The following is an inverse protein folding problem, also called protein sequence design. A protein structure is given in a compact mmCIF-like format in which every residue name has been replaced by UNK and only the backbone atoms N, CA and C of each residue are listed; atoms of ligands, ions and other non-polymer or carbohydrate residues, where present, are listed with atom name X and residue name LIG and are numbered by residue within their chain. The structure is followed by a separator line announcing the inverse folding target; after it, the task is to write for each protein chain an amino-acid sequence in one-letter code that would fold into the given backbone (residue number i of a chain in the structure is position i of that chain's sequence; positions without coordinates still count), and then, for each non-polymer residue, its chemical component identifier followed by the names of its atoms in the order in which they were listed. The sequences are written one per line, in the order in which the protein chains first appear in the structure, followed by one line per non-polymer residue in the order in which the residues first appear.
data_IF_053496855644
#
_entry.id   IF_053496855644
#
_cell.length_a   1.000
_cell.length_b   1.000
_cell.length_c   1.000
_cell.angle_alpha   90.00
_cell.angle_beta   90.00
_cell.angle_gamma   90.00
#
_symmetry.space_group_name_H-M   'P 1'
#
loop_
_entity.id
_entity.type
_entity.pdbx_description
1 polymer ?
#
# COMPACT_ATOMS: atom_id res chain seq x y z
N UNK A 1 -4.35 -18.71 -73.96
CA UNK A 1 -5.63 -18.45 -74.25
C UNK A 1 -6.47 -17.65 -73.33
N UNK A 2 -6.32 -16.72 -72.95
CA UNK A 2 -6.49 -15.67 -71.98
C UNK A 2 -7.77 -15.99 -71.37
N UNK A 3 -8.03 -15.88 -70.24
CA UNK A 3 -9.41 -15.57 -69.68
C UNK A 3 -8.99 -15.06 -68.07
N UNK A 4 -8.68 -14.16 -67.84
CA UNK A 4 -9.12 -12.65 -67.71
C UNK A 4 -9.70 -12.62 -65.74
N UNK A 5 -9.17 -11.71 -65.32
CA UNK A 5 -9.07 -11.27 -64.15
C UNK A 5 -10.78 -10.75 -63.65
N UNK A 6 -11.26 -11.10 -62.70
CA UNK A 6 -12.80 -10.30 -61.92
C UNK A 6 -13.19 -10.87 -60.90
N UNK A 7 -12.82 -10.61 -59.44
CA UNK A 7 -13.35 -11.19 -58.86
C UNK A 7 -12.41 -10.71 -57.21
N UNK A 8 -11.96 -9.63 -57.32
CA UNK A 8 -11.75 -9.23 -55.96
C UNK A 8 -11.78 -7.61 -55.96
N UNK A 9 -12.77 -7.38 -56.08
CA UNK A 9 -13.32 -5.45 -55.27
C UNK A 9 -14.33 -5.49 -54.41
N UNK A 10 -15.00 -6.27 -53.89
CA UNK A 10 -15.92 -6.65 -52.96
C UNK A 10 -15.99 -6.42 -51.23
N UNK A 11 -14.41 -7.35 -51.07
CA UNK A 11 -14.55 -7.39 -49.57
C UNK A 11 -13.85 -6.67 -48.87
N UNK A 12 -13.29 -5.33 -49.25
CA UNK A 12 -12.35 -4.18 -48.80
C UNK A 12 -13.56 -2.92 -48.12
N UNK A 13 -14.41 -2.71 -47.89
CA UNK A 13 -15.02 -1.81 -47.50
C UNK A 13 -15.96 -2.15 -46.13
N UNK A 14 -16.12 -3.89 -45.68
CA UNK A 14 -17.05 -3.65 -44.17
C UNK A 14 -16.06 -3.64 -43.48
N UNK A 15 -14.22 -4.10 -43.47
CA UNK A 15 -13.46 -4.10 -42.30
C UNK A 15 -12.89 -2.82 -41.59
N UNK A 16 -13.54 -1.51 -42.13
CA UNK A 16 -13.26 -0.30 -41.23
C UNK A 16 -14.48 0.39 -40.58
N UNK A 17 -15.59 0.16 -41.07
CA UNK A 17 -16.47 0.11 -39.78
C UNK A 17 -16.49 -0.06 -38.48
N UNK A 18 -16.45 -1.72 -38.50
CA UNK A 18 -16.40 -2.07 -37.11
C UNK A 18 -15.24 -1.57 -36.55
N UNK A 19 -14.20 -1.09 -36.61
CA UNK A 19 -13.06 -1.11 -35.83
C UNK A 19 -12.97 0.82 -35.86
N UNK A 20 -13.63 1.33 -35.95
CA UNK A 20 -13.47 2.97 -35.37
C UNK A 20 -14.56 2.28 -34.32
N UNK A 21 -15.78 2.21 -34.41
CA UNK A 21 -16.56 2.14 -33.41
C UNK A 21 -16.58 1.36 -32.21
N UNK A 22 -15.31 0.50 -32.12
CA UNK A 22 -14.75 -0.53 -30.57
C UNK A 22 -13.47 0.74 -30.04
N UNK A 23 -12.87 1.22 -31.21
CA UNK A 23 -11.79 2.08 -30.57
C UNK A 23 -12.17 3.27 -29.56
N UNK A 24 -13.42 4.20 -30.56
CA UNK A 24 -14.17 4.95 -30.12
C UNK A 24 -14.94 4.98 -28.41
N UNK A 25 -15.56 3.73 -28.20
CA UNK A 25 -16.04 3.12 -26.87
C UNK A 25 -15.10 3.13 -25.90
N UNK A 26 -13.80 2.22 -26.56
CA UNK A 26 -12.40 2.50 -25.38
C UNK A 26 -12.11 3.26 -25.16
N UNK A 27 -11.59 4.16 -25.99
CA UNK A 27 -11.13 5.31 -25.71
C UNK A 27 -11.93 6.42 -24.52
N UNK A 28 -13.69 6.52 -25.24
CA UNK A 28 -14.27 7.57 -24.31
C UNK A 28 -14.46 6.95 -22.72
N UNK A 29 -14.61 5.24 -22.48
CA UNK A 29 -14.43 4.97 -21.27
C UNK A 29 -13.04 5.24 -20.55
N UNK A 30 -11.80 4.90 -20.83
CA UNK A 30 -11.29 5.19 -20.72
C UNK A 30 -10.74 6.50 -20.33
N UNK A 31 -11.12 7.65 -20.81
CA UNK A 31 -11.30 9.07 -21.01
C UNK A 31 -11.90 9.65 -19.67
N UNK A 32 -13.16 8.74 -19.62
CA UNK A 32 -14.05 9.00 -18.41
C UNK A 32 -13.49 8.57 -16.80
N UNK A 33 -12.87 7.46 -17.26
CA UNK A 33 -12.05 6.92 -16.07
C UNK A 33 -11.14 7.51 -15.41
N UNK A 34 -10.23 8.07 -16.04
CA UNK A 34 -9.35 9.10 -16.09
C UNK A 34 -9.66 10.57 -15.42
N UNK A 35 -10.98 10.85 -16.04
CA UNK A 35 -11.80 11.97 -16.17
C UNK A 35 -11.80 12.12 -14.38
N UNK A 36 -12.87 10.80 -14.10
CA UNK A 36 -13.01 11.34 -12.83
C UNK A 36 -12.00 10.64 -11.84
N UNK A 37 -10.82 10.15 -11.88
CA UNK A 37 -9.51 10.13 -10.63
C UNK A 37 -8.85 11.11 -10.94
N UNK A 38 -8.95 11.89 -12.06
CA UNK A 38 -8.44 13.40 -12.24
C UNK A 38 -8.98 14.34 -11.20
N UNK A 39 -10.09 14.29 -11.66
CA UNK A 39 -11.18 15.36 -10.44
C UNK A 39 -10.88 15.28 -8.71
N UNK A 40 -10.50 13.80 -8.96
CA UNK A 40 -10.68 13.90 -7.12
C UNK A 40 -8.96 13.63 -6.83
N UNK A 41 -8.26 13.61 -7.33
CA UNK A 41 -6.50 13.99 -6.64
C UNK A 41 -6.45 15.48 -6.89
N UNK A 42 -6.97 16.44 -7.61
CA UNK A 42 -6.74 17.68 -7.82
C UNK A 42 -6.74 17.90 -6.53
N UNK A 43 -7.97 17.49 -5.36
CA UNK A 43 -8.33 17.91 -3.93
C UNK A 43 -7.64 17.24 -3.03
N UNK A 44 -6.69 16.33 -3.10
CA UNK A 44 -5.60 15.62 -1.98
C UNK A 44 -4.77 17.12 -1.41
N UNK A 45 -5.24 17.71 0.10
CA UNK A 45 -4.55 19.08 0.46
C UNK A 45 -4.07 18.27 1.83
N UNK A 46 -2.59 17.55 1.37
CA UNK A 46 -1.64 17.41 2.74
C UNK A 46 -1.63 18.99 3.68
N UNK A 47 -1.81 18.49 4.75
CA UNK A 47 -1.43 19.09 6.26
C UNK A 47 0.07 18.89 5.97
N UNK A 48 0.98 19.79 6.74
CA UNK A 48 2.05 19.95 6.88
C UNK A 48 2.51 18.56 8.25
N UNK A 49 3.56 18.31 7.42
CA UNK A 49 4.03 17.02 8.44
C UNK A 49 4.07 17.61 10.19
N UNK A 50 3.48 16.40 10.65
CA UNK A 50 3.80 16.66 12.21
C UNK A 50 4.56 15.39 12.85
N UNK A 51 5.83 15.70 13.60
CA UNK A 51 6.35 14.82 14.70
C UNK A 51 5.58 14.02 15.05
N UNK A 52 5.60 12.40 15.18
CA UNK A 52 5.00 11.31 15.85
C UNK A 52 5.55 10.70 17.26
N UNK A 53 6.33 10.22 16.18
CA UNK A 53 7.69 8.84 16.84
C UNK A 53 9.02 9.51 16.48
N UNK A 54 9.56 9.00 17.41
CA UNK A 54 11.65 9.42 17.09
C UNK A 54 12.07 8.43 17.75
N UNK A 55 13.15 7.31 17.79
CA UNK A 55 13.78 7.05 18.49
C UNK A 55 14.16 7.13 19.89
N UNK A 56 13.82 6.13 20.91
CA UNK A 56 13.71 6.86 22.01
C UNK A 56 14.13 5.32 23.35
N UNK A 57 13.77 4.13 23.10
CA UNK A 57 14.05 3.40 23.78
C UNK A 57 15.58 2.36 23.09
N UNK A 58 16.03 1.68 24.16
CA UNK A 58 17.49 1.38 23.62
C UNK A 58 16.84 0.20 23.11
N UNK A 59 16.08 -0.43 22.53
CA UNK A 59 16.00 -1.73 21.48
C UNK A 59 16.04 -1.05 20.03
N UNK A 60 15.90 0.20 19.93
CA UNK A 60 15.76 1.01 18.56
C UNK A 60 17.41 1.54 18.24
N UNK A 61 18.23 1.55 19.02
CA UNK A 61 19.07 1.72 18.99
C UNK A 61 19.49 2.99 18.34
N UNK A 62 20.24 3.17 17.30
CA UNK A 62 20.31 4.06 15.81
C UNK A 62 18.86 4.38 14.69
N UNK A 63 18.15 3.21 15.25
CA UNK A 63 17.01 3.00 13.70
C UNK A 63 16.47 3.81 14.50
N UNK A 64 15.70 4.07 13.46
CA UNK A 64 14.15 4.76 13.53
C UNK A 64 13.07 4.61 13.34
N UNK A 65 11.63 4.57 13.40
CA UNK A 65 10.55 4.03 13.47
C UNK A 65 10.34 4.65 12.25
N UNK A 66 9.95 2.82 11.17
CA UNK A 66 9.45 3.05 9.77
C UNK A 66 8.27 2.33 9.91
N UNK A 67 7.24 2.88 8.94
CA UNK A 67 6.12 2.52 9.18
C UNK A 67 5.05 2.27 10.48
N UNK A 68 3.56 2.74 10.65
CA UNK A 68 3.24 3.07 11.86
C UNK A 68 2.12 2.28 11.34
N UNK A 69 1.36 1.11 11.40
CA UNK A 69 0.53 0.39 11.22
C UNK A 69 -0.85 1.11 11.68
N UNK A 70 -1.95 1.54 12.12
CA UNK A 70 -3.19 2.37 13.30
C UNK A 70 -4.37 1.24 13.35
N UNK A 71 -4.41 1.31 13.94
CA UNK A 71 -6.47 0.46 14.30
C UNK A 71 -7.19 1.72 15.69
N UNK A 72 -7.68 1.81 15.57
CA UNK A 72 -8.97 2.90 16.63
C UNK A 72 -9.24 1.38 17.17
N UNK A 73 -8.76 0.72 18.59
CA UNK A 73 -9.17 -0.14 19.03
C UNK A 73 -9.98 0.18 20.62
N UNK A 74 -9.89 1.58 21.21
CA UNK A 74 -10.33 2.05 22.43
C UNK A 74 -10.15 1.21 23.28
N UNK A 75 -8.96 0.67 23.85
CA UNK A 75 -8.32 -0.24 24.76
C UNK A 75 -7.76 0.14 25.46
N UNK A 76 -7.40 -0.55 26.96
CA UNK A 76 -6.32 0.14 28.06
C UNK A 76 -6.11 1.84 28.24
N UNK A 77 -7.08 2.32 27.88
CA UNK A 77 -6.67 4.08 28.32
C UNK A 77 -7.14 4.60 26.78
N UNK A 78 -6.55 3.95 25.71
CA UNK A 78 -6.27 4.85 24.48
C UNK A 78 -7.13 4.29 23.38
N UNK A 79 -6.94 5.28 22.30
CA UNK A 79 -8.14 5.09 21.39
C UNK A 79 -7.36 4.05 20.26
N UNK A 80 -5.93 5.14 20.09
CA UNK A 80 -5.42 4.33 18.89
C UNK A 80 -4.19 3.73 19.59
N UNK A 81 -4.17 2.64 18.36
CA UNK A 81 -2.70 1.77 18.74
C UNK A 81 -2.06 1.65 17.49
N UNK A 82 -0.86 1.87 17.48
CA UNK A 82 0.14 1.56 16.37
C UNK A 82 1.46 0.83 16.63
N UNK A 83 1.33 0.04 15.41
CA UNK A 83 2.65 -1.09 15.44
C UNK A 83 3.87 -0.33 14.58
N UNK A 84 4.66 -0.67 14.98
CA UNK A 84 5.80 0.29 14.00
C UNK A 84 6.57 -0.48 13.82
N UNK A 85 7.56 -0.28 12.91
CA UNK A 85 8.87 -1.60 12.44
C UNK A 85 9.99 -0.45 12.94
N UNK A 86 11.31 -1.28 12.65
CA UNK A 86 12.30 -0.27 12.26
C UNK A 86 13.27 -0.52 11.47
N UNK A 87 14.08 0.18 10.32
CA UNK A 87 14.39 0.51 9.06
C UNK A 87 15.79 -0.74 9.23
N UNK A 88 16.19 -1.04 10.21
CA UNK A 88 17.53 -2.18 10.21
C UNK A 88 17.10 -2.88 11.35
N UNK A 89 18.33 -3.92 11.41
CA UNK A 89 17.93 -5.11 12.56
C UNK A 89 16.90 -5.71 12.88
N UNK A 90 15.60 -4.88 12.44
CA UNK A 90 14.52 -5.59 12.96
C UNK A 90 13.89 -6.05 13.82
N UNK A 91 12.86 -5.04 14.05
CA UNK A 91 11.66 -5.62 15.34
C UNK A 91 10.33 -4.78 15.05
N UNK A 92 9.29 -4.80 15.54
CA UNK A 92 8.21 -4.64 15.92
C UNK A 92 7.87 -4.24 17.35
N UNK A 93 7.93 -2.38 17.27
CA UNK A 93 7.21 -2.25 18.33
C UNK A 93 6.13 -1.60 18.42
N UNK A 94 5.51 -1.42 19.39
CA UNK A 94 3.79 -0.50 19.83
C UNK A 94 3.50 0.96 20.34
N UNK A 95 3.30 1.27 20.04
CA UNK A 95 2.60 3.07 19.99
C UNK A 95 1.39 3.07 20.61
N UNK A 96 1.14 3.87 21.80
CA UNK A 96 -0.09 4.17 21.47
C UNK A 96 -0.50 5.28 22.04
N UNK A 97 -1.96 6.02 21.53
CA UNK A 97 -2.39 7.52 20.93
C UNK A 97 -4.01 7.34 21.57
N UNK A 98 -4.51 8.85 21.77
CA UNK A 98 -5.87 9.42 22.24
C UNK A 98 -5.75 10.31 20.82
N UNK A 99 -5.26 11.08 20.41
CA UNK A 99 -5.05 12.01 19.49
C UNK A 99 -4.85 11.73 18.27
N UNK A 100 -3.47 10.97 17.61
CA UNK A 100 -2.68 10.21 16.63
C UNK A 100 -1.45 11.38 16.44
N UNK A 101 -1.49 11.88 17.18
CA UNK A 101 -0.09 13.39 17.65
C UNK A 101 0.89 12.57 18.83
N UNK A 102 0.10 12.65 20.05
CA UNK A 102 1.17 12.41 20.76
C UNK A 102 1.01 10.68 21.22
N UNK A 103 1.98 9.93 20.68
CA UNK A 103 1.93 8.39 20.93
C UNK A 103 3.22 8.30 22.11
N UNK A 104 2.76 7.32 22.87
CA UNK A 104 3.47 6.88 24.08
C UNK A 104 3.98 5.57 23.60
N UNK A 105 4.97 5.28 23.71
CA UNK A 105 5.46 3.65 23.10
C UNK A 105 5.25 2.72 24.45
N UNK A 106 5.21 1.21 23.99
CA UNK A 106 4.67 0.50 25.01
C UNK A 106 6.38 0.06 25.79
N UNK A 107 5.94 0.39 27.14
CA UNK A 107 7.64 -0.06 28.08
C UNK A 107 8.10 -2.14 27.71
N UNK A 108 7.58 -2.81 27.24
CA UNK A 108 8.20 -4.07 26.68
C UNK A 108 8.51 -4.22 25.35
N UNK A 109 8.74 -3.31 24.06
CA UNK A 109 9.00 -3.30 23.13
C UNK A 109 10.40 -3.70 23.38
N UNK A 110 10.99 -4.66 22.22
CA UNK A 110 9.99 -4.88 21.19
C UNK A 110 9.02 -6.13 21.26
N UNK A 111 8.05 -6.01 20.68
CA UNK A 111 6.75 -7.08 20.77
C UNK A 111 7.19 -8.34 20.01
N UNK A 112 8.43 -8.05 18.75
CA UNK A 112 8.86 -9.26 17.97
C UNK A 112 10.03 -9.14 17.06
N UNK A 113 11.01 -9.83 17.14
CA UNK A 113 12.56 -9.42 16.83
C UNK A 113 12.45 -10.15 15.29
N UNK A 114 13.33 -9.74 14.41
CA UNK A 114 13.25 -10.15 12.95
C UNK A 114 12.76 -9.96 12.14
N UNK A 115 11.47 -8.63 12.43
CA UNK A 115 10.11 -9.18 11.56
C UNK A 115 9.92 -6.91 11.24
N UNK A 116 9.54 -7.28 10.21
CA UNK A 116 9.73 -5.57 9.80
C UNK A 116 8.17 -5.39 8.81
N UNK A 117 7.89 -4.21 8.96
CA UNK A 117 7.24 -3.90 8.36
C UNK A 117 5.76 -4.32 8.52
N UNK A 118 5.22 -3.67 9.75
CA UNK A 118 3.58 -4.36 10.05
C UNK A 118 2.47 -3.58 9.79
N UNK A 119 2.11 -4.47 8.91
CA UNK A 119 0.37 -4.20 8.47
C UNK A 119 -0.82 -4.85 9.48
N UNK A 120 -1.66 -4.20 10.01
CA UNK A 120 -2.56 -4.46 11.00
C UNK A 120 -3.88 -4.51 10.59
N UNK A 121 -4.85 -5.61 10.61
CA UNK A 121 -6.05 -5.63 10.59
C UNK A 121 -6.92 -6.17 11.53
N UNK A 122 -7.88 -6.06 12.37
CA UNK A 122 -8.61 -5.90 13.09
C UNK A 122 -10.26 -7.19 12.45
N UNK A 123 -10.48 -8.31 12.91
CA UNK A 123 -11.66 -8.95 12.45
C UNK A 123 -12.42 -9.10 13.61
N UNK A 124 -13.62 -9.00 13.47
CA UNK A 124 -14.59 -9.91 14.60
C UNK A 124 -14.70 -11.16 14.76
N UNK A 125 -14.08 -11.50 15.47
CA UNK A 125 -14.51 -12.84 15.81
C UNK A 125 -16.00 -13.92 16.02
N UNK A 126 -16.90 -12.94 15.77
CA UNK A 126 -18.44 -13.13 15.73
C UNK A 126 -19.13 -13.87 17.56
N UNK A 127 -17.76 -13.33 18.35
CA UNK A 127 -18.08 -13.16 20.01
C UNK A 127 -17.55 -12.09 20.20
N UNK A 128 -17.67 -10.99 19.70
CA UNK A 128 -17.21 -9.49 20.65
C UNK A 128 -16.02 -9.21 20.93
N UNK A 129 -15.14 -10.69 20.47
CA UNK A 129 -13.81 -10.22 20.20
C UNK A 129 -12.91 -9.89 19.06
N UNK A 130 -12.24 -8.74 19.53
CA UNK A 130 -11.56 -8.92 17.77
C UNK A 130 -9.91 -9.48 18.09
N UNK A 131 -9.91 -10.66 17.13
CA UNK A 131 -8.52 -10.94 16.58
C UNK A 131 -7.86 -9.78 15.42
N UNK A 132 -6.45 -9.63 16.16
CA UNK A 132 -5.71 -9.23 15.06
C UNK A 132 -5.01 -9.63 14.47
N UNK A 133 -4.93 -9.58 13.02
CA UNK A 133 -3.72 -10.11 12.10
C UNK A 133 -2.71 -8.96 11.51
N UNK A 134 -1.65 -9.58 11.37
CA UNK A 134 -0.45 -8.58 11.26
C UNK A 134 0.11 -9.64 9.78
N UNK A 135 0.58 -8.71 8.80
CA UNK A 135 0.89 -9.14 7.73
C UNK A 135 2.44 -8.30 8.08
N UNK A 136 3.51 -9.18 8.08
CA UNK A 136 5.26 -8.84 8.62
C UNK A 136 6.22 -9.46 7.67
N UNK A 137 7.04 -8.71 6.89
CA UNK A 137 8.49 -9.03 6.04
C UNK A 137 9.35 -9.49 7.53
N UNK A 138 9.96 -11.29 6.87
CA UNK A 138 10.83 -11.46 7.53
C UNK A 138 11.90 -11.91 6.75
N UNK A 139 13.06 -11.34 7.15
CA UNK A 139 14.56 -11.67 6.27
C UNK A 139 14.60 -10.58 5.76
N UNK A 140 13.99 -9.13 6.07
CA UNK A 140 14.01 -8.10 5.52
C UNK A 140 15.53 -7.67 4.67
N UNK A 141 16.67 -7.68 5.16
CA UNK A 141 18.12 -7.40 4.93
C UNK A 141 18.47 -8.75 4.14
N UNK A 142 17.77 -9.45 3.64
CA UNK A 142 18.43 -10.96 2.60
C UNK A 142 17.53 -10.74 1.57
N UNK A 143 18.49 -10.98 0.61
CA UNK A 143 18.02 -11.03 -0.86
C UNK A 143 16.80 -12.09 -1.01
N UNK A 144 15.82 -12.66 -0.14
CA UNK A 144 15.39 -14.11 -0.38
C UNK A 144 14.46 -13.54 0.91
N UNK A 145 13.91 -12.36 1.24
CA UNK A 145 12.16 -12.09 2.33
C UNK A 145 11.39 -12.77 1.29
N UNK A 146 10.66 -12.60 2.72
CA UNK A 146 8.97 -13.56 2.62
C UNK A 146 8.10 -13.06 4.06
N UNK A 147 7.29 -13.06 3.62
CA UNK A 147 6.01 -12.64 4.11
C UNK A 147 4.82 -13.63 5.00
N UNK A 148 4.90 -13.43 6.61
CA UNK A 148 4.33 -13.97 7.54
C UNK A 148 2.66 -12.91 7.99
N UNK A 149 1.81 -14.01 8.28
CA UNK A 149 0.48 -14.39 9.17
C UNK A 149 1.22 -14.56 10.06
N UNK A 150 1.03 -13.62 11.00
CA UNK A 150 0.74 -13.68 12.43
C UNK A 150 -1.06 -12.87 13.07
N UNK A 151 -1.12 -13.64 14.33
CA UNK A 151 -2.32 -13.32 14.79
C UNK A 151 -2.27 -12.81 16.24
N UNK A 152 -3.01 -12.12 16.82
CA UNK A 152 -2.67 -11.62 18.11
C UNK A 152 -4.46 -11.15 18.89
N UNK A 153 -4.80 -11.46 19.91
CA UNK A 153 -6.07 -11.17 20.82
C UNK A 153 -5.87 -9.69 21.72
N UNK A 154 -4.56 -9.65 21.74
CA UNK A 154 -4.11 -8.83 22.51
C UNK A 154 -3.31 -7.55 22.14
N UNK A 155 -2.98 -7.94 20.98
CA UNK A 155 -2.09 -6.73 20.52
C UNK A 155 -0.90 -7.04 20.19
N UNK A 156 -0.68 -7.46 21.57
CA UNK A 156 0.72 -7.52 22.38
C UNK A 156 1.44 -9.21 21.99
N UNK A 157 1.05 -9.74 22.42
CA UNK A 157 1.25 -11.20 22.04
C UNK A 157 0.94 -11.55 20.62
N UNK A 158 2.22 -11.90 19.87
CA UNK A 158 2.03 -12.07 18.55
C UNK A 158 1.95 -13.76 18.65
N UNK A 159 1.42 -14.01 17.59
CA UNK A 159 1.59 -15.59 17.22
C UNK A 159 1.61 -15.91 15.99
N UNK A 160 2.94 -16.10 15.30
CA UNK A 160 2.63 -16.68 13.76
C UNK A 160 1.96 -18.03 13.40
N UNK A 161 1.44 -17.51 12.46
CA UNK A 161 0.20 -18.49 12.02
C UNK A 161 0.79 -19.40 10.66
N UNK A 162 1.20 -18.38 9.81
CA UNK A 162 1.95 -19.22 8.31
C UNK A 162 2.67 -18.36 7.15
N UNK A 163 3.23 -18.94 6.92
CA UNK A 163 3.65 -18.13 5.54
C UNK A 163 2.34 -17.85 4.23
N UNK A 164 2.75 -16.46 4.05
CA UNK A 164 1.61 -15.68 3.31
C UNK A 164 2.46 -16.11 1.63
N UNK A 165 3.34 -15.54 1.52
CA UNK A 165 4.43 -15.51 0.57
C UNK A 165 5.34 -16.36 0.60
N UNK A 166 6.38 -17.17 -0.09
CA UNK A 166 7.04 -17.73 0.38
C UNK A 166 8.34 -17.16 -0.02
N UNK A 167 9.25 -17.82 0.59
CA UNK A 167 10.88 -17.35 0.10
C UNK A 167 11.20 -17.44 -0.96
N UNK A 168 11.93 -16.64 -2.38
CA UNK A 168 12.14 -17.32 -3.23
C UNK A 168 13.54 -17.36 -3.25
N UNK A 169 14.60 -17.39 -3.77
CA UNK A 169 16.05 -17.40 -3.84
C UNK A 169 16.12 -15.94 -4.84
N UNK A 170 16.77 -14.79 -4.18
CA UNK A 170 17.35 -13.57 -5.42
C UNK A 170 15.84 -12.95 -5.29
N UNK A 171 14.81 -12.72 -4.80
CA UNK A 171 13.58 -11.97 -4.88
C UNK A 171 12.86 -11.76 -3.40
N UNK A 172 12.85 -10.59 -3.52
CA UNK A 172 12.35 -9.91 -2.79
C UNK A 172 10.89 -10.09 -2.28
N UNK A 173 10.10 -10.01 -1.40
CA UNK A 173 8.81 -10.48 -0.94
C UNK A 173 8.36 -9.62 0.17
N UNK A 174 8.14 -8.42 0.07
CA UNK A 174 8.55 -7.25 1.04
C UNK A 174 7.34 -5.98 1.67
N UNK A 175 6.89 -5.64 2.43
CA UNK A 175 6.39 -4.36 2.57
C UNK A 175 4.59 -4.57 2.21
N UNK A 176 3.91 -5.61 3.42
CA UNK A 176 3.53 -6.16 3.00
C UNK A 176 2.03 -4.96 3.65
N UNK A 177 1.03 -5.29 3.01
CA UNK A 177 -0.18 -3.96 3.16
C UNK A 177 -1.30 -5.31 3.28
N UNK A 178 -2.09 -5.48 4.42
CA UNK A 178 -3.09 -6.17 4.90
C UNK A 178 -4.22 -4.84 4.36
N UNK A 179 -5.85 -5.57 3.45
CA UNK A 179 -6.90 -4.40 3.33
C UNK A 179 -8.14 -5.14 3.37
N UNK A 180 -8.99 -5.08 4.24
CA UNK A 180 -10.32 -5.69 3.87
C UNK A 180 -11.58 -4.73 2.98
N UNK A 181 -11.42 -5.00 1.98
CA UNK A 181 -12.64 -4.23 0.88
C UNK A 181 -14.55 -3.86 1.59
N UNK A 182 -14.40 -2.79 2.35
CA UNK A 182 -15.62 -2.46 2.80
C UNK A 182 -16.95 -2.73 2.06
N UNK A 183 -16.47 -3.17 0.46
CA UNK A 183 -17.49 -3.41 -0.57
C UNK A 183 -18.05 -4.92 -0.44
N UNK A 184 -17.13 -5.43 -0.49
CA UNK A 184 -17.12 -7.03 -0.77
C UNK A 184 -17.17 -8.28 0.48
N UNK A 185 -16.47 -7.05 1.84
CA UNK A 185 -15.37 -8.17 2.67
C UNK A 185 -14.46 -8.91 2.57
N UNK A 186 -13.86 -8.70 1.37
CA UNK A 186 -12.70 -9.49 0.92
C UNK A 186 -11.31 -9.26 1.62
N UNK A 187 -10.45 -9.82 1.71
CA UNK A 187 -9.57 -9.25 2.07
C UNK A 187 -8.36 -9.59 1.41
N UNK A 188 -7.73 -8.52 1.23
CA UNK A 188 -6.15 -8.29 0.02
C UNK A 188 -5.43 -8.04 0.74
N UNK A 189 -3.62 -8.59 0.50
CA UNK A 189 -2.56 -8.66 0.56
C UNK A 189 -2.12 -8.01 -0.64
N UNK A 190 -1.39 -6.70 -0.54
CA UNK A 190 -0.43 -6.42 -1.80
C UNK A 190 0.61 -5.98 -0.98
N UNK A 191 1.64 -6.19 -1.88
CA UNK A 191 3.15 -6.28 -1.47
C UNK A 191 4.30 -5.99 -2.84
N UNK A 192 5.06 -5.52 -2.34
CA UNK A 192 6.33 -5.18 -2.97
C UNK A 192 6.96 -6.50 -3.36
N UNK A 193 7.78 -6.85 -4.98
CA UNK A 193 7.93 -8.08 -4.96
C UNK A 193 9.19 -7.16 -6.17
N UNK A 194 10.79 -7.72 -5.93
CA UNK A 194 11.81 -7.11 -6.90
C UNK A 194 12.99 -8.01 -6.77
N UNK A 195 14.07 -7.87 -7.43
CA UNK A 195 15.42 -8.98 -7.89
C UNK A 195 16.26 -8.24 -7.63
N UNK A 196 16.23 -6.12 -7.15
CA UNK A 196 16.83 -5.65 -7.05
C UNK A 196 18.16 -5.05 -8.55
N UNK A 197 17.48 -5.44 -9.69
CA UNK A 197 18.12 -5.53 -10.98
C UNK A 197 17.11 -4.63 -11.74
N UNK A 198 16.11 -5.45 -12.06
CA UNK A 198 15.23 -4.95 -13.24
C UNK A 198 13.89 -5.20 -13.24
N UNK A 199 13.39 -5.77 -12.31
CA UNK A 199 12.11 -6.11 -11.91
C UNK A 199 11.58 -5.40 -10.61
N UNK A 200 10.60 -4.67 -10.52
CA UNK A 200 9.84 -4.17 -9.54
C UNK A 200 8.36 -4.32 -9.64
N UNK A 201 7.89 -4.73 -9.17
CA UNK A 201 6.29 -5.12 -8.79
C UNK A 201 5.54 -4.86 -7.73
N UNK A 202 4.41 -4.34 -8.21
CA UNK A 202 3.35 -4.13 -6.68
C UNK A 202 2.15 -5.48 -7.09
N UNK A 203 2.54 -6.21 -6.33
CA UNK A 203 1.66 -7.46 -6.26
C UNK A 203 0.41 -7.81 -5.10
N UNK A 204 -0.87 -7.86 -5.50
CA UNK A 204 -2.07 -8.21 -5.25
C UNK A 204 -2.61 -9.55 -5.25
N UNK A 205 -3.00 -10.43 -3.55
CA UNK A 205 -3.63 -11.26 -3.41
C UNK A 205 -5.04 -11.15 -2.82
N UNK A 206 -6.36 -11.95 -2.98
CA UNK A 206 -7.46 -11.61 -2.45
C UNK A 206 -7.72 -12.70 -2.09
N UNK A 207 -8.62 -13.07 -0.92
CA UNK A 207 -9.30 -14.23 -0.40
C UNK A 207 -11.06 -13.57 0.04
N UNK A 208 -11.37 -14.68 0.52
CA UNK A 208 -12.66 -14.59 1.82
C UNK A 208 -11.94 -14.61 3.17
N UNK A 209 -10.92 -15.21 3.36
CA UNK A 209 -10.38 -15.76 4.43
C UNK A 209 -9.02 -15.44 4.35
N UNK A 210 -9.00 -14.10 5.43
CA UNK A 210 -7.39 -13.67 5.67
C UNK A 210 -6.20 -15.22 5.29
N UNK A 211 -6.67 -16.15 5.81
CA UNK A 211 -6.12 -17.45 6.25
C UNK A 211 -5.73 -17.64 4.71
N UNK A 212 -6.63 -17.55 3.86
CA UNK A 212 -6.70 -18.69 2.79
C UNK A 212 -5.35 -17.45 1.50
N UNK A 213 -4.93 -16.48 1.56
CA UNK A 213 -4.20 -15.50 1.10
C UNK A 213 -2.72 -16.03 0.60
N UNK A 214 -2.22 -17.15 1.13
CA UNK A 214 -1.12 -17.86 1.04
C UNK A 214 -1.52 -18.97 -0.56
N UNK A 215 -2.93 -19.47 -0.95
CA UNK A 215 -3.13 -20.17 -1.71
C UNK A 215 -3.56 -19.28 -3.09
N UNK A 216 -3.86 -18.32 -2.83
CA UNK A 216 -4.12 -17.32 -4.13
C UNK A 216 -3.50 -16.84 -5.24
N UNK A 217 -3.60 -16.79 -6.27
CA UNK A 217 -2.86 -16.51 -7.47
C UNK A 217 -2.36 -14.87 -7.10
N UNK A 218 -0.91 -14.76 -7.92
CA UNK A 218 -0.43 -13.67 -7.68
C UNK A 218 -1.55 -12.64 -9.03
N UNK A 219 -1.60 -11.51 -8.69
CA UNK A 219 -1.78 -10.36 -9.89
C UNK A 219 -1.02 -9.08 -9.72
N UNK A 220 -0.15 -9.00 -10.15
CA UNK A 220 0.62 -7.42 -10.57
C UNK A 220 -0.44 -6.53 -10.83
N UNK A 221 -0.18 -5.46 -10.14
CA UNK A 221 -0.73 -4.05 -10.22
C UNK A 221 -0.17 -2.94 -10.46
N UNK A 222 0.64 -3.09 -10.17
CA UNK A 222 2.20 -1.80 -11.34
C UNK A 222 3.00 -3.05 -11.19
N UNK A 223 4.15 -2.77 -12.59
CA UNK A 223 4.89 -3.41 -13.03
C UNK A 223 6.19 -2.23 -13.36
N UNK A 224 7.13 -1.89 -12.70
CA UNK A 224 7.78 -0.84 -13.32
C UNK A 224 9.15 -1.23 -12.73
N UNK A 225 10.35 -0.39 -14.22
CA UNK A 225 11.90 -0.37 -14.43
C UNK A 225 11.96 0.71 -13.07
N UNK A 226 11.54 1.34 -12.54
CA UNK A 226 12.16 2.40 -11.27
C UNK A 226 11.62 1.45 -10.34
N UNK A 227 12.34 1.66 -9.43
CA UNK A 227 12.34 0.62 -7.95
C UNK A 227 10.73 1.41 -7.03
N UNK A 228 9.72 0.03 -7.48
CA UNK A 228 8.73 0.80 -6.38
C UNK A 228 8.67 -0.18 -4.99
N UNK A 229 8.18 0.11 -4.06
CA UNK A 229 8.04 -0.26 -2.71
C UNK A 229 6.85 0.04 -2.30
N UNK A 230 6.60 -0.23 -1.12
CA UNK A 230 5.59 0.05 0.12
C UNK A 230 4.25 0.35 -0.23
N UNK A 231 3.67 -0.62 -0.93
CA UNK A 231 2.20 -0.39 -1.48
C UNK A 231 1.39 -0.07 -0.29
N UNK A 232 0.12 0.84 -0.29
CA UNK A 232 -0.91 0.99 0.20
C UNK A 232 -2.39 0.99 -0.22
N UNK A 233 -3.08 0.20 -0.07
CA UNK A 233 -4.58 -0.01 -0.47
C UNK A 233 -5.35 0.44 -0.01
N UNK A 234 -6.24 1.61 -0.36
CA UNK A 234 -7.19 2.48 0.66
C UNK A 234 -8.48 2.04 -0.25
N UNK A 235 -9.55 2.30 0.21
CA UNK A 235 -10.94 2.86 0.02
C UNK A 235 -11.62 4.15 0.89
N UNK A 236 -12.35 4.86 -0.40
CA UNK A 236 -12.50 6.13 -0.40
C UNK A 236 -13.92 5.71 -0.92
N UNK A 237 -15.09 5.89 0.36
CA UNK A 237 -16.46 6.21 -0.27
C UNK A 237 -16.84 7.63 -0.57
N UNK A 238 -17.15 7.56 -1.41
CA UNK A 238 -18.07 9.15 -2.46
C UNK A 238 -18.56 9.76 -1.18
N UNK A 239 -18.62 11.16 -0.84
CA UNK A 239 -19.49 11.96 -0.37
C UNK A 239 -21.33 11.51 -0.46
N UNK A 240 -21.71 10.96 0.37
CA UNK A 240 -23.00 10.70 0.77
C UNK A 240 -23.80 11.90 -0.19
N UNK A 241 -24.40 11.54 -1.32
CA UNK A 241 -25.64 12.73 -2.08
C UNK A 241 -25.21 12.55 -3.71
N UNK A 242 -23.78 12.51 -3.81
CA UNK A 242 -23.46 12.44 -5.72
C UNK A 242 -23.76 11.65 -6.52
N UNK A 243 -24.16 10.23 -5.77
CA UNK A 243 -24.72 8.99 -6.79
C UNK A 243 -23.07 8.64 -7.20
N UNK A 244 -21.61 9.22 -6.75
CA UNK A 244 -20.93 8.52 -7.32
C UNK A 244 -20.11 7.06 -6.70
N UNK A 245 -19.78 6.05 -7.06
CA UNK A 245 -18.93 5.08 -6.65
C UNK A 245 -17.64 5.71 -5.85
N UNK A 246 -17.39 4.97 -4.87
CA UNK A 246 -15.82 5.28 -3.87
C UNK A 246 -15.12 4.47 -4.84
N UNK A 247 -13.57 5.46 -4.92
CA UNK A 247 -12.64 4.40 -5.01
C UNK A 247 -11.34 3.98 -4.43
N UNK A 248 -10.90 3.23 -5.00
CA UNK A 248 -9.92 2.97 -4.49
C UNK A 248 -8.17 3.49 -4.96
N UNK A 249 -7.43 3.39 -3.88
CA UNK A 249 -6.27 4.27 -4.08
C UNK A 249 -5.13 3.26 -3.17
N UNK A 250 -4.32 3.23 -4.61
CA UNK A 250 -2.98 2.61 -4.02
C UNK A 250 -1.73 3.57 -4.07
N UNK A 251 -1.30 3.87 -2.60
CA UNK A 251 -0.33 4.68 -2.50
C UNK A 251 1.42 3.80 -2.77
N UNK A 252 2.03 4.20 -3.00
CA UNK A 252 3.24 3.50 -2.93
C UNK A 252 4.92 4.17 -3.01
N UNK A 253 6.07 3.88 -2.37
CA UNK A 253 6.93 4.44 -2.71
C UNK A 253 7.70 3.88 -3.87
N UNK A 254 8.26 5.34 -5.03
CA UNK A 254 8.74 5.29 -5.87
C UNK A 254 10.34 6.38 -5.85
N UNK A 255 10.88 5.05 -6.43
CA UNK A 255 12.64 5.52 -6.42
C UNK A 255 12.76 6.34 -8.17
N UNK A 256 12.84 7.03 -8.50
CA UNK A 256 12.89 7.25 -9.91
C UNK A 256 13.98 6.68 -10.67
N UNK A 257 14.68 6.29 -10.25
CA UNK A 257 16.03 5.71 -10.86
C UNK A 257 15.84 4.61 -10.18
N UNK A 258 17.28 3.31 -10.56
CA UNK A 258 17.30 2.11 -9.36
C UNK A 258 18.13 3.03 -8.47
N UNK A 259 16.99 2.26 -7.52
CA UNK A 259 18.43 2.65 -5.99
C UNK A 259 19.75 2.14 -5.81
N UNK A 260 19.66 1.10 -6.50
CA UNK A 260 21.41 0.74 -7.13
C UNK A 260 21.90 1.65 -7.95
N UNK A 261 21.49 1.98 -8.71
CA UNK A 261 22.13 2.87 -9.74
C UNK A 261 22.84 4.36 -9.11
N UNK A 262 21.99 4.77 -8.56
CA UNK A 262 21.65 6.21 -7.95
C UNK A 262 21.46 5.80 -6.09
N UNK A 263 21.98 5.84 -5.06
CA UNK A 263 21.62 5.64 -3.79
C UNK A 263 21.50 6.99 -3.26
N UNK A 264 21.99 7.87 -4.31
CA UNK A 264 21.60 8.94 -3.24
C UNK A 264 20.78 10.13 -4.08
N UNK A 265 19.63 9.36 -4.89
CA UNK A 265 18.25 9.97 -5.42
C UNK A 265 17.34 10.25 -4.36
N UNK A 266 16.47 11.09 -4.70
CA UNK A 266 15.60 10.95 -3.79
C UNK A 266 13.90 10.16 -3.86
N UNK A 267 13.68 9.33 -3.24
CA UNK A 267 12.08 8.71 -2.92
C UNK A 267 10.98 9.54 -2.96
N UNK A 268 10.30 8.86 -4.09
CA UNK A 268 9.42 9.94 -4.20
C UNK A 268 7.66 8.72 -3.86
N UNK A 269 6.40 9.77 -3.23
CA UNK A 269 5.46 8.78 -3.22
C UNK A 269 4.25 9.04 -4.37
N UNK A 270 3.60 8.44 -5.08
CA UNK A 270 3.26 8.00 -5.71
C UNK A 270 1.26 7.78 -5.88
N UNK A 271 0.26 8.15 -5.63
CA UNK A 271 -0.97 7.47 -6.08
C UNK A 271 -1.52 7.08 -7.13
N UNK A 272 -2.11 6.07 -7.20
CA UNK A 272 -2.59 5.41 -8.73
C UNK A 272 -4.44 5.33 -7.85
N UNK A 273 -4.90 5.66 -8.64
CA UNK A 273 -7.05 5.37 -8.55
C UNK A 273 -7.30 4.28 -9.53
N UNK A 274 -8.18 3.70 -8.90
CA UNK A 274 -9.24 2.56 -9.31
C UNK A 274 -10.62 2.51 -9.34
N UNK A 275 -11.44 1.99 -9.93
CA UNK A 275 -12.53 1.67 -9.73
C UNK A 275 -12.83 0.03 -9.30
N UNK A 276 -11.86 -0.76 -8.90
CA UNK A 276 -11.90 -2.08 -7.80
C UNK A 276 -10.32 -2.03 -7.16
N UNK A 277 -10.18 -3.11 -6.24
CA UNK A 277 -9.28 -3.13 -5.29
C UNK A 277 -7.83 -3.74 -6.08
N UNK A 278 -8.56 -4.36 -7.47
CA UNK A 278 -7.20 -5.15 -8.03
C UNK A 278 -7.35 -4.54 -9.64
N UNK A 279 -7.87 -3.75 -10.09
CA UNK A 279 -8.29 -3.53 -11.36
C UNK A 279 -7.02 -2.79 -11.83
N UNK A 280 -7.19 -1.93 -13.00
CA UNK A 280 -6.13 -1.23 -13.25
C UNK A 280 -5.83 0.11 -12.94
N UNK A 281 -4.89 0.38 -12.05
CA UNK A 281 -4.65 1.54 -11.44
C UNK A 281 -4.11 2.73 -12.46
N UNK A 282 -4.33 3.79 -12.24
CA UNK A 282 -3.94 4.91 -13.14
C UNK A 282 -3.29 5.52 -11.82
N UNK A 283 -2.24 6.71 -12.51
CA UNK A 283 -1.84 7.95 -11.92
C UNK A 283 -2.28 9.05 -11.85
N UNK A 284 -2.92 9.18 -10.32
CA UNK A 284 -3.57 10.64 -10.25
C UNK A 284 -2.91 11.97 -10.46
N UNK A 285 -3.75 12.80 -10.98
CA UNK A 285 -3.11 14.04 -10.86
C UNK A 285 -2.24 14.83 -9.81
N UNK A 286 -0.91 15.45 -10.20
CA UNK A 286 0.05 16.21 -9.08
C UNK A 286 0.98 14.96 -9.17
N UNK A 287 1.10 13.46 -8.99
CA UNK A 287 1.83 12.86 -8.96
C UNK A 287 3.60 13.87 -9.03
N UNK A 288 4.73 13.46 -8.23
CA UNK A 288 4.33 12.84 -6.55
C UNK A 288 3.89 13.55 -5.97
N UNK A 289 2.79 13.24 -5.13
CA UNK A 289 2.43 13.75 -3.86
C UNK A 289 3.52 14.05 -2.80
N UNK A 290 4.42 13.11 -2.65
CA UNK A 290 5.46 13.95 -1.79
C UNK A 290 6.90 13.71 -2.51
N UNK A 291 7.78 14.60 -1.93
CA UNK A 291 9.45 14.66 -2.54
C UNK A 291 10.29 14.29 -1.32
N UNK A 292 11.54 13.63 -1.41
CA UNK A 292 12.25 13.61 -0.56
C UNK A 292 11.71 12.80 0.66
N UNK A 293 10.79 12.08 0.55
CA UNK A 293 10.26 11.34 2.02
C UNK A 293 10.68 9.75 1.71
N UNK A 294 10.85 9.01 2.63
CA UNK A 294 10.69 7.60 2.36
C UNK A 294 9.11 7.33 2.92
N UNK A 295 8.03 6.70 2.48
CA UNK A 295 6.87 7.08 3.06
C UNK A 295 5.37 5.56 2.93
N UNK A 296 4.91 5.22 3.87
CA UNK A 296 3.95 4.65 3.59
C UNK A 296 2.64 5.82 3.96
N UNK A 297 2.78 6.28 2.81
CA UNK A 297 1.30 7.23 3.13
C UNK A 297 0.13 6.73 2.91
N UNK A 298 -0.65 6.62 3.85
CA UNK A 298 -2.18 6.74 3.63
C UNK A 298 -2.79 5.46 4.48
N UNK A 299 -1.93 4.86 5.10
CA UNK A 299 -2.44 3.52 5.56
C UNK A 299 -3.52 3.55 6.12
N UNK A 300 -3.86 4.72 6.48
CA UNK A 300 -5.46 4.72 7.43
C UNK A 300 -6.55 5.86 7.27
N UNK A 301 -7.80 5.37 6.98
CA UNK A 301 -8.99 6.53 6.68
C UNK A 301 -9.66 6.24 8.39
N UNK A 302 -9.38 7.67 8.97
CA UNK A 302 -10.02 7.96 10.12
C UNK A 302 -11.29 9.35 9.65
N UNK A 303 -12.67 8.92 10.14
CA UNK A 303 -13.41 10.07 9.94
C UNK A 303 -13.49 10.54 8.62
N UNK A 304 -13.36 9.92 7.70
CA UNK A 304 -12.88 10.59 5.96
C UNK A 304 -11.81 11.31 5.76
N UNK A 305 -10.65 11.11 6.51
CA UNK A 305 -9.66 11.66 6.27
C UNK A 305 -8.43 10.04 6.17
N UNK A 306 -7.89 10.67 5.54
CA UNK A 306 -6.33 9.88 5.44
C UNK A 306 -5.34 10.57 6.18
N UNK A 307 -4.61 9.44 7.03
CA UNK A 307 -3.66 9.74 7.49
C UNK A 307 -2.34 9.01 7.24
N UNK A 308 -1.76 9.49 6.33
CA UNK A 308 -0.35 9.33 6.08
C UNK A 308 1.36 9.53 7.23
N UNK A 309 1.38 8.06 7.90
CA UNK A 309 2.87 8.52 8.03
C UNK A 309 4.22 7.84 7.46
N UNK A 310 4.87 8.72 7.29
CA UNK A 310 6.25 8.87 6.60
C UNK A 310 7.29 9.26 7.37
N UNK A 311 8.53 9.04 6.72
CA UNK A 311 10.03 8.95 7.64
C UNK A 311 10.87 9.60 7.13
N UNK A 312 11.56 10.51 7.65
CA UNK A 312 12.84 11.46 6.73
C UNK A 312 13.77 11.96 7.73
N UNK A 313 14.86 12.25 6.96
CA UNK A 313 16.07 12.64 8.17
C UNK A 313 15.74 13.95 8.35
N UNK A 314 15.58 14.81 9.74
CA UNK A 314 15.52 16.02 10.14
C UNK A 314 16.70 16.60 10.15
N UNK A 315 16.92 18.23 10.22
CA UNK A 315 17.45 19.06 9.61
C UNK A 315 19.22 18.47 10.57
N UNK A 316 19.18 17.88 11.58
CA UNK A 316 19.84 17.65 12.63
C UNK A 316 20.01 15.99 12.64
N UNK A 317 20.14 15.26 11.20
CA UNK A 317 20.37 13.85 10.90
C UNK A 317 19.61 12.87 11.05
N UNK A 318 18.27 13.36 12.35
CA UNK A 318 17.74 12.00 13.36
C UNK A 318 16.23 11.65 12.21
N UNK A 319 16.82 10.07 11.97
CA UNK A 319 15.34 9.79 11.76
C UNK A 319 13.95 10.45 12.54
N UNK A 320 12.82 10.72 11.93
CA UNK A 320 11.78 11.03 12.53
C UNK A 320 10.35 10.10 11.28
N UNK A 321 9.62 9.84 12.39
CA UNK A 321 8.27 9.35 11.58
C UNK A 321 7.41 10.62 12.22
N UNK A 322 6.82 11.05 10.92
CA UNK A 322 6.05 12.48 11.19
C UNK A 322 4.57 11.57 10.49
N UNK A 323 3.44 12.72 10.68
CA UNK A 323 2.23 12.29 10.28
C UNK A 323 1.73 13.66 9.20
N UNK A 324 0.91 12.95 8.51
CA UNK A 324 0.53 13.89 7.16
C UNK A 324 -1.20 13.37 7.28
N UNK A 325 -1.57 14.25 7.33
CA UNK A 325 -3.17 14.30 6.92
C UNK A 325 -3.77 14.63 5.25
N UNK A 326 -4.47 13.49 4.92
CA UNK A 326 -5.30 14.22 3.68
C UNK A 326 -6.61 14.21 3.59
N UNK A 327 -6.96 15.79 3.12
CA UNK A 327 -8.54 15.85 3.23
C UNK A 327 -9.18 15.89 1.67
N UNK A 328 -10.05 15.02 1.38
CA UNK A 328 -10.83 15.19 0.21
C UNK A 328 -11.97 16.68 0.82
N UNK A 329 -12.48 17.40 -0.23
CA UNK A 329 -13.29 18.33 -0.09
C UNK A 329 -14.63 17.49 0.03
#
# INVERSE_FOLDING_TARGET
MQFTDSYMSILRLSACVFGASVLVLSSRAQTLATSSARAQAEYLRLTPPRRVLTNAQSWEDKQFPHTLSVLELKRGGFRYWGWYGLNEGGGIGLARSNDLVHWIKYEQNPLWTNARWPSVLAEADGKRKHILFFAVTRNYDTPSSYIVLASSEDGIHLKEEKVLVKETPNQRNQNPNLFRDPRSGRFYLTFYRGNDHDQFEIVSRNASNVRDLDSMPDKILIESKETVAAPTLLYLNSAAGQGKRGLYFLATEIYPDRYTDNPDGEWEVKVFASDSPDGDFQPVAGNPVIRGQRACLFQHVFARRFYGFDCHLDPSGHWVLEETEASLP
#
